data_IF_223659311852
#
_entry.id   IF_223659311852
#
_cell.length_a   1.000
_cell.length_b   1.000
_cell.length_c   1.000
_cell.angle_alpha   90.00
_cell.angle_beta   90.00
_cell.angle_gamma   90.00
#
_symmetry.space_group_name_H-M   'P 1'
#
loop_
_entity.id
_entity.type
_entity.pdbx_description
1 polymer ?
#
# COMPACT_ATOMS: atom_id res chain seq x y z
N UNK A 1 13.07 -21.07 13.89
CA UNK A 1 14.03 -20.49 13.02
C UNK A 1 13.14 -19.39 12.44
N UNK A 2 12.97 -18.26 13.00
CA UNK A 2 12.43 -16.81 12.16
C UNK A 2 13.40 -16.41 11.39
N UNK A 3 13.29 -16.69 10.33
CA UNK A 3 14.10 -16.39 8.95
C UNK A 3 13.66 -14.38 8.87
N UNK A 4 14.84 -13.61 9.06
CA UNK A 4 14.60 -12.13 9.44
C UNK A 4 15.02 -11.63 8.07
N UNK A 5 13.91 -12.10 7.00
CA UNK A 5 13.62 -11.62 5.80
C UNK A 5 13.66 -10.20 5.88
N UNK A 6 14.20 -8.74 4.93
CA UNK A 6 13.50 -7.34 5.41
C UNK A 6 12.65 -7.45 4.84
N UNK A 7 11.44 -8.79 4.28
CA UNK A 7 10.01 -7.73 4.57
C UNK A 7 9.35 -7.66 5.77
N UNK A 8 8.87 -6.61 5.67
CA UNK A 8 7.91 -5.89 7.33
C UNK A 8 6.31 -6.71 6.90
N UNK A 9 6.13 -7.36 8.11
CA UNK A 9 5.01 -7.65 8.15
C UNK A 9 3.87 -6.37 8.20
N UNK A 10 2.72 -6.44 7.94
CA UNK A 10 1.82 -5.37 7.97
C UNK A 10 0.71 -5.68 9.49
N UNK A 11 0.76 -4.68 9.85
CA UNK A 11 0.04 -4.91 11.56
C UNK A 11 -1.35 -5.20 11.03
N UNK A 12 -2.00 -5.98 12.08
CA UNK A 12 -3.48 -6.43 12.35
C UNK A 12 -4.35 -4.76 11.91
N UNK A 13 -3.96 -4.12 13.37
CA UNK A 13 -4.66 -2.68 12.95
C UNK A 13 -5.08 -1.79 11.84
N UNK A 14 -3.20 -2.08 11.16
CA UNK A 14 -3.06 -1.16 9.86
C UNK A 14 -4.07 -1.55 8.39
N UNK A 15 -3.71 -3.34 8.71
CA UNK A 15 -4.86 -4.21 7.52
C UNK A 15 -6.37 -3.88 7.65
N UNK A 16 -6.96 -3.63 8.93
CA UNK A 16 -8.29 -3.25 9.44
C UNK A 16 -8.54 -1.91 8.54
N UNK A 17 -7.87 -1.07 8.99
CA UNK A 17 -7.75 0.79 8.93
C UNK A 17 -8.23 1.12 7.28
N UNK A 18 -7.39 0.27 6.27
CA UNK A 18 -7.37 0.08 5.51
C UNK A 18 -7.50 -0.73 4.26
N UNK A 19 -8.50 -1.81 4.65
CA UNK A 19 -9.76 -2.67 4.39
C UNK A 19 -8.28 -3.49 3.63
N UNK A 20 -7.33 -3.61 3.98
CA UNK A 20 -6.89 -4.94 3.52
C UNK A 20 -6.88 -6.26 3.76
N UNK A 21 -7.12 -7.57 3.35
CA UNK A 21 -7.67 -8.44 3.89
C UNK A 21 -6.00 -9.28 4.36
N UNK A 22 -6.70 -10.66 5.33
CA UNK A 22 -5.18 -11.58 5.72
C UNK A 22 -4.98 -12.33 4.79
N UNK A 23 -3.77 -12.59 4.24
CA UNK A 23 -3.21 -13.91 3.59
C UNK A 23 -4.24 -15.29 4.18
N UNK A 24 -4.38 -15.78 2.94
CA UNK A 24 -5.04 -17.59 3.36
C UNK A 24 -4.26 -18.32 2.46
N UNK A 25 -3.92 -18.82 3.12
CA UNK A 25 -2.34 -20.12 2.49
C UNK A 25 -3.62 -21.29 1.86
N UNK A 26 -4.78 -21.37 1.69
CA UNK A 26 -5.89 -21.77 1.01
C UNK A 26 -6.03 -21.56 -0.22
N UNK A 27 -6.51 -20.57 -0.52
CA UNK A 27 -6.27 -20.01 -1.58
C UNK A 27 -5.29 -18.88 -1.98
N UNK A 28 -4.59 -18.54 -1.44
CA UNK A 28 -3.92 -17.43 -2.05
C UNK A 28 -2.43 -17.84 -2.33
N UNK A 29 -1.96 -19.23 -2.06
CA UNK A 29 -0.52 -19.81 -2.38
C UNK A 29 -0.54 -20.16 -3.93
N UNK A 30 -1.22 -19.80 -4.85
CA UNK A 30 -0.58 -19.52 -6.13
C UNK A 30 -0.86 -18.26 -6.86
N UNK A 31 -1.50 -17.21 -6.22
CA UNK A 31 -1.43 -15.75 -6.43
C UNK A 31 0.24 -15.68 -7.27
N UNK A 32 0.20 -14.59 -7.97
CA UNK A 32 1.39 -13.91 -8.08
C UNK A 32 1.78 -13.40 -7.08
N UNK A 33 3.40 -13.40 -6.67
CA UNK A 33 3.85 -12.92 -5.60
C UNK A 33 3.36 -13.42 -4.16
N UNK A 34 2.74 -14.74 -4.02
CA UNK A 34 2.28 -15.19 -3.09
C UNK A 34 3.13 -15.52 -1.89
N UNK A 35 4.87 -15.55 -2.30
CA UNK A 35 5.43 -15.26 -1.32
C UNK A 35 5.52 -14.21 -0.14
N UNK A 36 5.81 -13.12 -1.32
CA UNK A 36 5.90 -11.37 -0.46
C UNK A 36 4.44 -11.54 0.49
N UNK A 37 3.17 -11.21 -0.23
CA UNK A 37 1.64 -11.57 0.51
C UNK A 37 1.59 -12.47 1.72
N UNK A 38 2.04 -13.71 1.88
CA UNK A 38 2.74 -14.65 2.54
C UNK A 38 3.26 -13.61 3.76
N UNK A 39 4.75 -13.33 3.39
CA UNK A 39 5.19 -12.59 4.28
C UNK A 39 4.81 -11.46 5.10
N UNK A 40 4.20 -10.47 4.36
CA UNK A 40 3.66 -9.46 5.08
C UNK A 40 2.19 -9.66 6.02
N UNK A 41 1.54 -10.69 5.60
CA UNK A 41 0.17 -11.17 6.29
C UNK A 41 -0.87 -10.44 5.38
N UNK A 42 -0.79 -10.66 3.88
CA UNK A 42 -1.82 -9.77 3.59
C UNK A 42 -2.42 -10.69 2.67
N UNK A 43 -3.81 -10.98 1.95
CA UNK A 43 -4.01 -11.61 0.99
C UNK A 43 -3.25 -11.43 -0.78
N UNK A 44 -2.75 -10.09 -0.29
CA UNK A 44 -1.91 -9.80 -1.90
C UNK A 44 -0.65 -8.55 -1.46
N UNK A 45 0.28 -8.88 -1.90
CA UNK A 45 1.36 -8.21 -1.56
C UNK A 45 1.00 -6.57 -1.86
N UNK A 46 1.46 -5.73 -0.97
CA UNK A 46 1.53 -4.26 -0.64
C UNK A 46 3.11 -3.87 -1.80
N UNK A 47 2.95 -3.77 -2.63
CA UNK A 47 4.23 -3.51 -4.08
C UNK A 47 4.41 -2.03 -4.06
N UNK A 48 5.35 -1.54 -4.25
CA UNK A 48 6.40 -0.23 -4.77
C UNK A 48 6.04 0.34 -6.24
N UNK A 49 5.59 -0.71 -6.69
CA UNK A 49 5.18 -0.99 -8.31
C UNK A 49 4.00 -0.32 -8.64
N UNK A 50 4.49 0.31 -10.42
CA UNK A 50 3.18 1.17 -10.45
C UNK A 50 2.74 0.44 -12.11
N UNK A 51 1.75 -0.86 -11.95
CA UNK A 51 1.39 -1.72 -13.16
C UNK A 51 0.82 -0.53 -13.86
N UNK A 52 0.52 -0.86 -15.29
CA UNK A 52 -0.51 -0.42 -16.30
C UNK A 52 -1.82 -0.36 -16.09
N UNK A 53 -2.51 -1.39 -15.13
CA UNK A 53 -3.44 -1.14 -14.59
C UNK A 53 -3.94 -0.06 -13.41
N UNK A 54 -2.76 -0.16 -12.59
CA UNK A 54 -2.69 0.62 -11.09
C UNK A 54 -2.43 2.49 -11.91
N UNK A 55 -2.15 2.37 -13.04
CA UNK A 55 -1.68 3.96 -13.60
C UNK A 55 -3.22 4.70 -13.78
N UNK A 56 -4.13 3.62 -14.91
CA UNK A 56 -5.16 3.55 -15.50
C UNK A 56 -6.26 3.91 -14.21
N UNK A 57 -6.23 3.14 -13.32
CA UNK A 57 -7.10 3.07 -12.10
C UNK A 57 -7.27 4.46 -11.42
N UNK A 58 -5.86 5.00 -11.19
CA UNK A 58 -5.47 6.46 -10.51
C UNK A 58 -6.39 7.33 -11.16
N UNK A 59 -6.08 7.11 -12.83
CA UNK A 59 -6.08 8.39 -13.63
C UNK A 59 -8.00 8.67 -13.55
N UNK A 60 -8.73 7.70 -13.16
CA UNK A 60 -9.98 7.30 -13.26
C UNK A 60 -10.17 7.88 -12.01
N UNK A 61 -9.85 7.64 -10.84
CA UNK A 61 -10.00 7.82 -9.23
C UNK A 61 -9.86 9.49 -8.97
N UNK A 62 -8.50 10.22 -9.51
CA UNK A 62 -8.50 11.41 -9.79
C UNK A 62 -9.85 12.43 -10.93
N UNK A 63 -10.28 11.50 -11.29
CA UNK A 63 -11.38 11.99 -12.41
C UNK A 63 -12.76 11.44 -11.65
N UNK A 64 -13.07 10.92 -10.90
CA UNK A 64 -14.53 10.55 -10.60
C UNK A 64 -15.03 10.92 -8.95
N UNK A 65 -13.51 11.02 -8.41
CA UNK A 65 -13.75 10.66 -7.03
C UNK A 65 -13.24 12.21 -5.91
N UNK A 66 -13.96 12.40 -5.48
CA UNK A 66 -13.91 14.08 -4.89
C UNK A 66 -12.49 14.01 -3.57
N UNK A 67 -12.36 12.49 -3.03
CA UNK A 67 -11.31 12.14 -2.63
C UNK A 67 -10.01 12.37 -2.95
N UNK A 68 -9.88 11.87 -4.43
CA UNK A 68 -8.66 11.84 -5.14
C UNK A 68 -7.93 13.11 -5.19
N UNK A 69 -9.58 14.18 -5.88
CA UNK A 69 -9.43 15.45 -6.75
C UNK A 69 -8.82 16.83 -5.21
N UNK A 70 -8.88 16.18 -3.79
CA UNK A 70 -8.35 16.90 -3.05
C UNK A 70 -6.92 16.60 -3.12
N UNK A 71 -6.05 17.66 -3.74
CA UNK A 71 -4.38 17.95 -3.58
C UNK A 71 -4.12 18.16 -1.96
N UNK A 72 -4.17 17.19 -0.92
CA UNK A 72 -3.79 16.89 0.16
C UNK A 72 -1.95 16.80 -0.17
N UNK A 73 -1.31 17.34 0.75
CA UNK A 73 0.56 16.96 0.61
C UNK A 73 0.50 15.67 1.19
N UNK A 74 -0.76 15.28 2.17
CA UNK A 74 -0.78 13.45 2.60
C UNK A 74 -2.00 13.20 2.11
N UNK A 75 -1.55 11.33 1.72
CA UNK A 75 -2.81 10.76 0.99
C UNK A 75 -3.47 10.45 2.33
N UNK A 76 -5.15 10.79 2.02
CA UNK A 76 -5.77 10.65 2.96
C UNK A 76 -6.60 9.30 3.43
N UNK A 77 -6.70 8.58 4.50
CA UNK A 77 -6.73 7.21 4.90
C UNK A 77 -8.09 6.55 3.78
N UNK A 78 -9.28 7.62 3.79
CA UNK A 78 -10.33 7.02 2.83
C UNK A 78 -9.85 6.63 0.71
N UNK A 79 -8.74 7.53 0.93
CA UNK A 79 -8.35 7.62 -0.97
C UNK A 79 -7.68 5.86 -1.03
N UNK A 80 -6.77 5.49 0.30
CA UNK A 80 -6.47 4.14 0.29
C UNK A 80 -7.34 3.40 0.70
N UNK A 81 -8.34 3.53 1.17
CA UNK A 81 -9.75 2.62 1.68
C UNK A 81 -10.49 2.14 0.22
N UNK A 82 -10.33 2.92 -0.69
CA UNK A 82 -11.07 2.94 -2.18
C UNK A 82 -10.14 2.77 -3.02
N UNK A 83 -8.99 2.38 -2.78
CA UNK A 83 -7.81 1.51 -3.88
C UNK A 83 -8.15 0.49 -3.63
N UNK A 84 -7.88 -0.23 -2.25
CA UNK A 84 -7.62 -1.41 -2.04
C UNK A 84 -8.94 -2.48 -1.88
N UNK A 85 -10.03 -1.29 -2.11
CA UNK A 85 -11.45 -2.10 -2.27
C UNK A 85 -11.48 -2.15 -3.58
N UNK A 86 -10.71 -1.80 -4.64
CA UNK A 86 -10.71 -1.78 -5.88
C UNK A 86 -9.57 -2.55 -6.49
N UNK A 87 -8.74 -3.01 -5.83
CA UNK A 87 -8.10 -4.18 -5.68
C UNK A 87 -8.17 -5.56 -5.83
N UNK A 88 -9.43 -5.39 -4.70
CA UNK A 88 -9.96 -6.98 -4.66
C UNK A 88 -10.68 -7.76 -5.62
N UNK A 89 -10.97 -6.61 -6.75
CA UNK A 89 -11.84 -6.74 -7.77
C UNK A 89 -10.90 -6.78 -9.36
N UNK A 90 -9.86 -6.40 -9.25
CA UNK A 90 -8.95 -5.68 -10.49
C UNK A 90 -7.77 -6.85 -10.58
N UNK A 91 -7.41 -7.13 -11.62
CA UNK A 91 -6.03 -8.30 -11.91
C UNK A 91 -5.19 -6.79 -11.70
N UNK A 92 -3.70 -7.13 -11.65
CA UNK A 92 -2.68 -6.49 -11.48
C UNK A 92 -2.82 -5.27 -10.75
N UNK A 93 -3.72 -4.74 -9.74
CA UNK A 93 -3.39 -3.78 -9.06
C UNK A 93 -2.91 -4.41 -6.76
N UNK A 94 -2.33 -3.68 -6.98
CA UNK A 94 -1.85 -3.87 -5.55
C UNK A 94 -2.08 -3.17 -4.47
N UNK A 95 -2.39 -3.55 -3.42
CA UNK A 95 -2.52 -3.18 -1.91
C UNK A 95 -2.00 -1.73 -1.83
N UNK A 96 -2.36 -1.13 -1.23
CA UNK A 96 -1.47 0.66 -1.06
C UNK A 96 -1.44 0.46 0.52
N UNK A 97 -0.59 1.24 1.27
CA UNK A 97 -0.53 1.57 3.04
C UNK A 97 -0.42 3.15 2.86
N UNK A 98 -0.91 3.80 3.80
CA UNK A 98 -0.27 4.75 3.90
C UNK A 98 1.06 4.95 5.17
N UNK A 99 1.91 5.75 4.17
CA UNK A 99 3.32 5.59 4.99
C UNK A 99 3.52 6.09 5.86
N UNK A 100 2.47 6.99 6.51
CA UNK A 100 2.59 7.41 8.08
C UNK A 100 2.42 6.42 9.43
N UNK A 101 1.35 5.42 8.54
CA UNK A 101 1.13 4.38 9.91
C UNK A 101 2.05 2.94 9.81
N UNK A 102 3.40 3.08 8.88
CA UNK A 102 4.57 1.89 9.18
C UNK A 102 5.80 2.63 9.99
N UNK A 103 5.20 3.87 10.40
CA UNK A 103 5.94 4.62 11.32
C UNK A 103 5.85 4.22 12.85
N UNK A 104 4.56 3.99 13.44
CA UNK A 104 4.68 4.03 14.89
C UNK A 104 4.70 3.06 15.47
N UNK A 105 5.29 1.48 15.27
CA UNK A 105 6.02 0.76 15.80
C UNK A 105 7.55 1.16 16.14
N UNK A 106 7.82 2.45 15.94
CA UNK A 106 9.32 3.10 16.37
C UNK A 106 9.23 4.64 16.80
N UNK A 107 8.34 4.23 18.32
CA UNK A 107 8.93 5.54 19.19
C UNK A 107 9.70 4.94 19.84
N UNK A 108 11.01 5.38 19.18
CA UNK A 108 12.28 5.60 20.08
C UNK A 108 13.83 5.35 19.06
N UNK A 109 13.57 6.35 17.74
CA UNK A 109 14.85 6.89 17.15
C UNK A 109 14.39 8.29 16.77
N UNK A 110 15.24 9.55 17.88
CA UNK A 110 15.83 10.59 17.07
C UNK A 110 16.57 9.54 16.46
N UNK A 111 17.25 10.32 15.16
CA UNK A 111 18.07 10.86 14.43
C UNK A 111 17.91 10.99 13.20
N UNK A 112 18.51 12.02 12.59
CA UNK A 112 18.89 12.26 11.51
C UNK A 112 18.69 11.47 10.17
N UNK A 113 18.18 12.36 9.03
CA UNK A 113 18.54 12.27 7.39
C UNK A 113 19.35 11.12 6.97
N UNK A 114 18.57 10.01 6.57
CA UNK A 114 18.75 9.20 5.26
C UNK A 114 17.88 8.76 4.63
N UNK A 115 16.77 8.77 3.71
CA UNK A 115 16.50 7.85 2.45
C UNK A 115 15.79 6.71 2.90
N UNK A 116 14.33 6.84 3.32
CA UNK A 116 12.97 5.88 3.95
C UNK A 116 12.79 5.55 3.12
N UNK A 117 12.16 4.80 1.97
CA UNK A 117 12.01 4.30 0.86
C UNK A 117 11.22 3.34 1.37
N UNK A 118 9.92 4.16 1.69
CA UNK A 118 8.45 3.55 1.89
C UNK A 118 7.48 4.36 1.13
N UNK A 119 6.99 3.82 0.07
CA UNK A 119 6.22 4.02 -1.38
C UNK A 119 4.98 4.21 -1.04
N UNK A 120 5.06 5.71 -1.00
CA UNK A 120 3.47 6.68 -0.59
C UNK A 120 2.62 6.64 -1.99
N UNK A 121 1.53 6.43 -1.84
CA UNK A 121 0.78 7.26 -2.87
C UNK A 121 1.04 8.87 -3.40
N UNK A 122 1.93 9.03 -2.72
CA UNK A 122 2.57 10.81 -2.76
C UNK A 122 3.67 11.06 -4.00
N UNK A 123 4.26 9.86 -4.67
CA UNK A 123 5.25 10.16 -5.45
C UNK A 123 4.26 10.81 -6.92
N UNK A 124 3.26 10.54 -6.80
CA UNK A 124 2.36 11.21 -7.72
C UNK A 124 2.09 12.34 -7.87
N UNK A 125 2.15 12.97 -7.02
CA UNK A 125 1.76 14.33 -6.37
C UNK A 125 2.58 14.99 -6.80
N UNK A 126 4.10 15.13 -6.52
CA UNK A 126 5.00 15.66 -6.66
C UNK A 126 5.59 15.77 -8.04
N UNK A 127 5.29 14.68 -8.67
CA UNK A 127 6.10 14.51 -10.24
C UNK A 127 5.14 15.33 -11.20
N UNK A 128 4.58 15.40 -11.06
CA UNK A 128 3.11 16.06 -12.15
C UNK A 128 2.92 17.84 -11.61
N UNK A 129 4.42 18.57 -12.11
CA UNK A 129 3.95 19.75 -12.38
C UNK A 129 5.62 20.91 -12.77
N UNK A 130 5.92 19.61 -13.30
CA UNK A 130 6.85 19.81 -14.81
C UNK A 130 6.90 19.19 -16.05
#
# INVERSE_FOLDING_TARGET
MEQNTGIIQIPKSVRELVKIQPYNEETDSEQKQAYLAKMQGTRMPVLPVHTLAEKQLFAELMRTSPTFQRCSTSVSLPAVEIWNQKAETAKDIYYKVNCAICVVEETLIHFSTTRRTAYCLLEWSVQRLR
#
